data_IF_598584119457
#
_entry.id   IF_598584119457
#
_cell.length_a   1.000
_cell.length_b   1.000
_cell.length_c   1.000
_cell.angle_alpha   90.00
_cell.angle_beta   90.00
_cell.angle_gamma   90.00
#
_symmetry.space_group_name_H-M   'P 1'
#
loop_
_entity.id
_entity.type
_entity.pdbx_description
1 polymer ?
#
# COMPACT_ATOMS: atom_id res chain seq x y z
N UNK A 1 -0.15 -25.74 13.81
CA UNK A 1 -0.07 -24.27 14.43
C UNK A 1 1.21 -23.70 13.53
N UNK A 2 0.96 -22.55 13.14
CA UNK A 2 1.87 -21.35 12.34
C UNK A 2 3.16 -21.19 13.48
N UNK A 3 4.31 -20.97 12.76
CA UNK A 3 5.30 -20.43 13.64
C UNK A 3 5.51 -18.87 13.60
N UNK A 4 5.25 -17.85 14.77
CA UNK A 4 5.21 -16.44 14.45
C UNK A 4 6.64 -16.30 13.49
N UNK A 5 6.48 -15.90 12.32
CA UNK A 5 7.40 -15.38 11.73
C UNK A 5 8.16 -13.77 11.92
N UNK A 6 7.31 -12.92 12.10
CA UNK A 6 7.72 -11.56 12.52
C UNK A 6 6.95 -11.20 13.58
N UNK A 7 7.25 -10.28 13.95
CA UNK A 7 6.83 -8.59 15.67
C UNK A 7 7.11 -7.40 15.03
N UNK A 8 5.44 -6.95 14.41
CA UNK A 8 5.18 -5.59 13.75
C UNK A 8 5.31 -4.70 15.00
N UNK A 9 5.65 -3.75 14.88
CA UNK A 9 5.42 -2.33 15.67
C UNK A 9 3.93 -1.65 15.00
N UNK A 10 3.19 -2.03 16.22
CA UNK A 10 1.74 -1.11 15.38
C UNK A 10 1.84 0.38 16.37
N UNK A 11 1.80 1.34 15.40
CA UNK A 11 1.33 2.81 16.36
C UNK A 11 0.10 2.91 17.09
N UNK A 12 0.24 2.28 17.72
CA UNK A 12 -0.87 2.18 18.85
C UNK A 12 -1.43 3.71 19.16
N UNK A 13 -2.89 4.12 18.92
CA UNK A 13 -3.83 5.55 19.39
C UNK A 13 -3.66 5.53 20.76
N UNK A 14 -3.13 5.00 21.67
CA UNK A 14 -3.60 5.26 22.83
C UNK A 14 -2.71 4.95 24.05
N UNK A 15 -1.12 5.05 23.29
CA UNK A 15 0.08 4.95 24.65
C UNK A 15 1.12 3.97 23.70
N UNK A 16 1.88 3.43 24.58
CA UNK A 16 3.30 2.77 24.20
C UNK A 16 2.66 2.05 22.49
N UNK A 17 3.50 1.94 21.58
CA UNK A 17 3.63 0.71 20.87
C UNK A 17 3.77 -0.76 21.27
N UNK A 18 2.22 -1.50 20.45
CA UNK A 18 2.11 -2.75 20.35
C UNK A 18 2.80 -3.51 19.61
N UNK A 19 3.43 -4.78 19.72
CA UNK A 19 3.93 -5.31 18.91
C UNK A 19 3.06 -6.90 18.28
N UNK A 20 2.18 -6.49 16.82
CA UNK A 20 1.75 -7.04 16.38
C UNK A 20 2.51 -8.60 15.62
N UNK A 21 2.03 -9.93 16.23
CA UNK A 21 2.93 -11.41 15.98
C UNK A 21 1.82 -11.50 14.12
N UNK A 22 3.10 -11.90 13.61
CA UNK A 22 3.02 -12.29 12.29
C UNK A 22 3.40 -13.82 12.08
N UNK A 23 2.28 -14.76 12.02
CA UNK A 23 2.55 -16.41 11.41
C UNK A 23 2.94 -16.18 9.81
N UNK A 24 4.03 -17.06 9.07
CA UNK A 24 5.05 -17.05 8.28
C UNK A 24 3.61 -17.61 7.18
N UNK A 25 1.96 -18.51 7.51
CA UNK A 25 1.04 -18.26 7.20
C UNK A 25 0.29 -16.89 6.52
N UNK A 26 0.27 -16.72 7.35
CA UNK A 26 -0.50 -14.95 7.23
C UNK A 26 0.26 -14.14 6.02
N UNK A 27 1.49 -13.85 6.53
CA UNK A 27 2.46 -13.21 5.38
C UNK A 27 3.02 -13.98 4.26
N UNK A 28 2.38 -15.23 4.23
CA UNK A 28 2.67 -15.85 2.49
C UNK A 28 1.07 -15.34 1.74
N UNK A 29 -0.01 -15.66 2.68
CA UNK A 29 -1.23 -15.11 2.49
C UNK A 29 -1.36 -13.58 1.57
N UNK A 30 -1.00 -13.04 2.28
CA UNK A 30 -0.82 -11.65 2.36
C UNK A 30 0.04 -11.21 1.08
N UNK A 31 1.32 -11.65 0.77
CA UNK A 31 2.63 -11.00 0.35
C UNK A 31 1.90 -11.53 -1.13
N UNK A 32 0.94 -13.00 -1.93
CA UNK A 32 0.53 -13.61 -2.90
C UNK A 32 -0.34 -13.05 -3.45
N UNK A 33 -1.96 -12.85 -2.77
CA UNK A 33 -2.65 -11.91 -2.63
C UNK A 33 -2.41 -10.82 -3.63
N UNK A 34 -1.69 -9.73 -2.50
CA UNK A 34 -1.11 -8.61 -3.09
C UNK A 34 -0.85 -8.33 -4.33
N UNK A 35 0.81 -9.43 -4.95
CA UNK A 35 1.08 -9.61 -5.83
C UNK A 35 0.19 -9.85 -6.88
N UNK A 36 -0.67 -10.75 -6.99
CA UNK A 36 -1.68 -10.72 -7.63
C UNK A 36 -2.40 -9.47 -8.07
N UNK A 37 -2.45 -8.50 -7.07
CA UNK A 37 -3.36 -7.53 -7.11
C UNK A 37 -2.88 -6.36 -7.97
N UNK A 38 -1.55 -6.70 -7.84
CA UNK A 38 -0.46 -6.10 -8.58
C UNK A 38 0.06 -6.29 -10.04
N UNK A 39 -0.47 -7.46 -10.59
CA UNK A 39 0.02 -7.98 -11.54
C UNK A 39 1.60 -8.43 -11.81
N UNK A 40 1.80 -9.01 -10.51
CA UNK A 40 3.67 -8.70 -10.61
C UNK A 40 4.29 -9.93 -10.52
N UNK A 41 5.44 -10.00 -11.07
CA UNK A 41 5.80 -11.47 -12.30
C UNK A 41 7.49 -11.03 -11.87
N UNK A 42 8.20 -12.05 -12.56
CA UNK A 42 9.76 -12.03 -12.99
C UNK A 42 10.51 -10.54 -13.60
N UNK A 43 9.69 -9.83 -13.89
CA UNK A 43 9.70 -8.70 -14.48
C UNK A 43 9.85 -7.18 -12.99
N UNK A 44 9.32 -7.33 -12.50
CA UNK A 44 8.72 -6.40 -11.11
C UNK A 44 10.14 -6.08 -10.85
N UNK A 45 9.94 -4.60 -10.12
CA UNK A 45 11.34 -3.61 -9.94
C UNK A 45 10.69 -3.24 -8.74
N UNK A 46 10.71 -3.81 -8.09
CA UNK A 46 9.87 -3.07 -6.96
C UNK A 46 10.90 -1.67 -5.94
N UNK A 47 10.85 -0.43 -5.45
CA UNK A 47 11.27 0.17 -5.62
C UNK A 47 10.52 0.74 -3.56
N UNK A 48 11.86 0.16 -2.71
CA UNK A 48 11.51 0.41 -1.09
C UNK A 48 11.96 1.23 -0.71
N UNK A 49 11.31 2.56 -0.41
CA UNK A 49 11.53 3.61 0.08
C UNK A 49 10.76 4.28 1.77
N UNK A 50 9.70 3.05 1.55
CA UNK A 50 9.45 3.43 3.03
C UNK A 50 10.20 2.34 4.24
N UNK A 51 9.77 2.80 5.32
CA UNK A 51 10.45 1.72 6.68
C UNK A 51 10.36 0.45 6.08
N UNK A 52 11.35 -0.31 5.87
CA UNK A 52 11.15 -2.14 6.11
C UNK A 52 10.19 -2.59 6.77
N UNK A 53 10.61 -2.43 8.50
CA UNK A 53 9.89 -2.59 9.27
C UNK A 53 8.43 -3.01 9.22
N UNK A 54 8.19 -1.83 8.35
CA UNK A 54 6.58 -1.14 8.51
C UNK A 54 5.42 -2.46 7.22
N UNK A 55 4.64 -3.17 7.80
CA UNK A 55 3.95 -3.91 7.22
C UNK A 55 3.77 -3.52 5.64
N UNK A 56 3.23 -2.50 5.49
CA UNK A 56 3.20 -1.68 4.07
C UNK A 56 4.47 -2.17 3.23
N UNK A 57 5.64 -1.43 3.41
CA UNK A 57 6.85 -1.61 2.75
C UNK A 57 7.22 -3.70 2.88
N UNK A 58 6.71 -4.27 3.72
CA UNK A 58 7.58 -5.49 3.81
C UNK A 58 6.80 -6.69 3.10
N UNK A 59 5.34 -6.49 3.03
CA UNK A 59 4.12 -7.25 2.74
C UNK A 59 2.70 -6.85 2.09
N UNK A 60 3.28 -5.82 1.88
CA UNK A 60 1.44 -5.40 1.19
C UNK A 60 1.98 -4.55 -0.72
N UNK A 61 2.22 -5.28 -1.49
CA UNK A 61 2.66 -6.71 -1.80
C UNK A 61 4.44 -6.48 -1.08
N UNK A 62 4.53 -5.18 -1.27
CA UNK A 62 6.08 -4.78 -1.01
C UNK A 62 7.50 -5.64 -1.04
N UNK A 63 8.51 -6.34 -0.61
CA UNK A 63 9.39 -6.53 -0.66
C UNK A 63 9.42 -8.21 -0.79
N UNK A 64 8.32 -8.78 0.15
CA UNK A 64 8.01 -9.67 -0.05
C UNK A 64 6.94 -10.55 -1.04
N UNK A 65 6.51 -9.88 -1.55
CA UNK A 65 4.98 -10.10 -2.05
C UNK A 65 6.51 -10.33 -3.79
N UNK A 66 6.88 -9.12 -4.54
CA UNK A 66 8.28 -9.23 -4.81
C UNK A 66 9.26 -10.36 -5.56
N UNK A 67 9.75 -10.51 -3.83
CA UNK A 67 10.61 -12.12 -4.06
C UNK A 67 9.76 -13.25 -4.48
N UNK A 68 8.32 -13.32 -3.85
CA UNK A 68 7.57 -14.37 -3.82
C UNK A 68 7.79 -14.53 -5.82
N UNK A 69 7.36 -13.79 -6.32
CA UNK A 69 6.88 -13.45 -7.93
C UNK A 69 8.03 -13.23 -8.55
N UNK A 70 9.17 -13.69 -8.19
CA UNK A 70 10.96 -13.84 -8.75
C UNK A 70 11.29 -11.90 -9.18
N UNK A 71 10.52 -11.24 -8.89
CA UNK A 71 11.43 -10.19 -9.23
C UNK A 71 12.28 -9.48 -8.45
N UNK A 72 12.55 -8.16 -8.67
CA UNK A 72 13.85 -7.48 -7.86
C UNK A 72 13.61 -6.47 -6.91
N UNK A 73 13.91 -6.54 -6.12
CA UNK A 73 14.06 -5.40 -4.84
C UNK A 73 14.88 -4.27 -4.92
N UNK A 74 14.87 -3.05 -5.38
CA UNK A 74 15.82 -2.12 -5.20
C UNK A 74 15.20 -1.37 -3.97
N UNK A 75 16.28 -1.01 -3.24
CA UNK A 75 16.15 -0.48 -1.46
C UNK A 75 16.71 0.68 -1.85
N UNK A 76 16.16 2.01 -0.93
CA UNK A 76 16.67 3.06 -1.12
C UNK A 76 16.05 3.48 0.34
N UNK A 77 17.43 4.30 1.27
CA UNK A 77 17.38 4.59 2.00
C UNK A 77 17.27 6.40 2.16
N UNK A 78 17.32 6.69 1.42
CA UNK A 78 16.85 8.03 1.18
C UNK A 78 15.46 8.34 0.35
N UNK A 79 14.34 9.53 1.25
CA UNK A 79 13.17 9.54 0.38
C UNK A 79 12.84 10.84 -0.05
N UNK A 80 14.13 11.81 -0.55
CA UNK A 80 14.12 12.66 -1.41
C UNK A 80 13.90 12.64 -2.82
N UNK A 81 13.07 13.31 -3.36
CA UNK A 81 12.68 12.87 -4.46
C UNK A 81 13.51 13.11 -5.69
N UNK A 82 14.18 13.88 -5.58
CA UNK A 82 15.51 13.80 -6.43
C UNK A 82 16.53 12.27 -6.52
N UNK A 83 16.84 11.69 -5.12
CA UNK A 83 16.99 10.63 -5.13
C UNK A 83 16.15 9.06 -5.59
N UNK A 84 15.35 9.37 -5.36
CA UNK A 84 13.93 8.57 -5.87
C UNK A 84 13.90 8.53 -7.73
N UNK A 85 13.32 9.58 -7.88
CA UNK A 85 13.10 10.04 -9.09
C UNK A 85 14.51 9.26 -10.38
N UNK A 86 15.70 9.76 -9.79
CA UNK A 86 16.97 9.08 -10.37
C UNK A 86 17.29 7.54 -10.70
N UNK A 87 17.13 7.23 -9.08
CA UNK A 87 16.70 5.17 -9.26
C UNK A 87 15.34 4.74 -9.90
N UNK A 88 14.38 5.47 -9.83
CA UNK A 88 13.03 5.38 -10.76
C UNK A 88 13.84 4.94 -12.04
N UNK A 89 14.38 6.01 -12.46
CA UNK A 89 14.66 5.94 -14.39
C UNK A 89 15.46 5.34 -14.50
N UNK A 90 17.13 5.28 -13.45
CA UNK A 90 18.19 4.44 -14.05
C UNK A 90 18.07 3.14 -13.89
N UNK A 91 16.95 2.52 -12.79
CA UNK A 91 16.63 1.19 -12.27
C UNK A 91 15.45 0.64 -13.34
N UNK A 92 14.57 1.39 -13.93
CA UNK A 92 13.48 1.22 -14.41
C UNK A 92 12.51 0.92 -13.75
N UNK A 93 12.31 1.13 -12.53
CA UNK A 93 11.54 1.00 -11.29
C UNK A 93 10.27 0.87 -11.46
N UNK A 94 9.35 -0.25 -11.77
CA UNK A 94 8.00 -0.09 -12.24
C UNK A 94 6.68 -0.36 -10.83
N UNK A 95 7.53 -0.43 -9.57
CA UNK A 95 6.03 -0.26 -8.50
C UNK A 95 6.89 0.44 -7.58
N UNK A 96 5.85 0.94 -6.67
CA UNK A 96 6.14 1.24 -5.37
C UNK A 96 5.54 2.22 -4.58
N UNK A 97 6.01 2.29 -3.29
CA UNK A 97 4.82 2.83 -2.30
C UNK A 97 5.05 3.72 -1.58
N UNK A 98 3.93 4.87 -1.43
CA UNK A 98 4.24 6.22 -0.81
C UNK A 98 3.20 6.37 0.16
N UNK A 99 3.30 7.03 1.00
CA UNK A 99 2.74 7.76 2.03
C UNK A 99 1.46 8.81 1.44
N UNK A 100 0.80 9.91 1.46
CA UNK A 100 0.33 10.84 0.84
C UNK A 100 0.56 12.04 1.05
N UNK A 101 1.71 12.08 2.36
CA UNK A 101 2.65 13.46 2.38
C UNK A 101 3.84 13.26 1.55
N UNK A 102 4.36 12.27 1.48
CA UNK A 102 5.67 11.89 0.00
C UNK A 102 4.89 11.97 -1.42
N UNK A 103 3.81 11.69 -1.27
CA UNK A 103 2.94 11.62 -2.75
C UNK A 103 3.30 13.29 -3.09
N UNK A 104 2.50 13.96 -1.98
CA UNK A 104 2.20 15.88 -2.61
C UNK A 104 3.21 15.90 -2.73
N UNK A 105 4.36 15.94 -1.86
CA UNK A 105 5.69 16.45 -2.69
C UNK A 105 6.53 16.29 -4.15
N UNK A 106 5.94 14.69 -4.13
CA UNK A 106 6.28 14.39 -6.08
C UNK A 106 5.38 15.28 -6.88
N UNK A 107 4.05 15.36 -6.72
CA UNK A 107 3.14 16.27 -7.50
C UNK A 107 3.86 17.65 -7.14
N UNK A 108 4.07 18.13 -6.23
CA UNK A 108 4.33 19.28 -6.47
C UNK A 108 5.57 19.88 -7.23
N UNK A 109 6.76 18.67 -6.99
CA UNK A 109 7.56 19.11 -8.12
C UNK A 109 7.55 18.56 -9.55
N UNK A 110 6.70 18.11 -9.72
CA UNK A 110 6.60 17.35 -10.81
C UNK A 110 5.65 18.42 -11.82
N UNK A 111 5.18 19.23 -10.80
CA UNK A 111 4.09 20.53 -11.82
C UNK A 111 5.45 21.60 -12.20
N UNK A 112 6.41 21.73 -11.86
CA UNK A 112 7.68 22.71 -12.25
C UNK A 112 8.50 21.97 -13.10
N UNK A 113 8.88 20.74 -12.39
CA UNK A 113 9.95 19.92 -13.27
C UNK A 113 9.83 18.77 -14.03
N UNK A 114 10.07 18.63 -15.03
CA UNK A 114 9.93 17.45 -15.95
C UNK A 114 10.97 17.04 -16.33
N UNK A 115 12.08 17.07 -15.55
CA UNK A 115 13.10 16.77 -16.16
C UNK A 115 13.73 14.69 -16.04
N UNK A 116 12.79 14.53 -15.21
CA UNK A 116 12.53 12.97 -14.63
C UNK A 116 12.05 12.44 -16.13
N UNK A 117 12.57 11.36 -16.07
CA UNK A 117 11.85 10.18 -16.91
C UNK A 117 11.22 8.89 -16.12
N UNK A 118 10.01 9.12 -15.53
CA UNK A 118 9.35 7.84 -14.60
C UNK A 118 8.00 7.18 -15.08
N UNK A 119 8.65 7.24 -16.78
CA UNK A 119 7.83 6.54 -17.65
C UNK A 119 8.03 4.88 -17.42
N UNK A 120 8.41 4.14 -16.80
CA UNK A 120 8.81 3.01 -16.23
C UNK A 120 7.73 2.32 -15.18
N UNK A 121 7.38 3.58 -14.15
CA UNK A 121 6.52 3.76 -13.20
C UNK A 121 5.11 2.88 -13.49
N UNK A 122 4.63 1.73 -13.32
CA UNK A 122 3.36 1.57 -14.21
C UNK A 122 2.52 1.44 -12.90
N UNK A 123 3.03 1.01 -11.63
CA UNK A 123 1.88 1.04 -10.08
C UNK A 123 2.77 2.26 -9.53
N UNK A 124 1.89 2.97 -8.37
CA UNK A 124 2.48 3.73 -7.66
C UNK A 124 1.01 3.29 -6.53
N UNK A 125 1.37 2.65 -5.42
CA UNK A 125 0.48 2.56 -4.36
C UNK A 125 0.68 3.52 -3.29
N UNK A 126 -0.39 4.06 -2.83
CA UNK A 126 -0.58 4.64 -1.46
C UNK A 126 -1.62 4.11 -0.54
N UNK A 127 -0.79 4.33 0.97
CA UNK A 127 -1.65 4.09 1.62
C UNK A 127 -0.96 4.52 3.30
N UNK A 128 -1.62 4.29 4.50
CA UNK A 128 -1.03 4.82 5.77
C UNK A 128 -1.92 6.24 5.94
N UNK A 129 -2.46 6.87 5.20
CA UNK A 129 -3.42 8.13 5.64
C UNK A 129 -4.36 8.29 4.60
N UNK A 130 -5.31 8.85 4.86
CA UNK A 130 -6.19 9.44 3.43
C UNK A 130 -5.87 10.09 2.89
N UNK A 131 -5.70 9.82 1.45
CA UNK A 131 -5.31 10.42 0.31
C UNK A 131 -6.48 11.91 -0.45
N UNK A 132 -5.89 12.69 -0.73
CA UNK A 132 -6.61 13.76 -0.82
C UNK A 132 -7.47 13.56 -2.09
N UNK A 133 -8.46 13.74 -2.84
CA UNK A 133 -9.10 13.46 -4.16
C UNK A 133 -8.08 14.25 -5.38
N UNK A 134 -7.93 15.52 -5.16
CA UNK A 134 -7.22 16.37 -5.61
C UNK A 134 -5.52 16.33 -6.41
N UNK A 135 -5.24 15.65 -4.75
CA UNK A 135 -3.69 14.77 -4.90
C UNK A 135 -3.43 13.35 -5.94
N UNK A 136 -4.87 12.68 -5.62
CA UNK A 136 -4.94 11.30 -6.39
C UNK A 136 -5.40 11.57 -8.09
N UNK A 137 -6.27 12.89 -8.23
CA UNK A 137 -6.28 12.87 -9.97
C UNK A 137 -5.05 13.29 -10.20
N UNK A 138 -3.90 14.64 -10.06
CA UNK A 138 -2.92 15.18 -10.34
C UNK A 138 -1.70 13.82 -10.31
N UNK A 139 -1.66 13.17 -9.13
CA UNK A 139 -1.08 11.73 -9.56
C UNK A 139 -1.11 10.89 -10.89
N UNK A 140 -2.62 10.60 -11.09
CA UNK A 140 -2.60 10.31 -12.29
C UNK A 140 -2.48 10.66 -13.46
N UNK A 141 -2.27 12.16 -13.55
CA UNK A 141 -1.89 13.14 -14.61
C UNK A 141 -0.76 12.64 -14.45
N UNK A 142 0.24 13.32 -13.71
CA UNK A 142 1.30 13.80 -14.05
C UNK A 142 2.24 12.03 -14.27
N UNK A 143 2.10 11.31 -13.07
CA UNK A 143 2.73 10.04 -13.11
C UNK A 143 2.46 9.09 -14.48
N UNK A 144 1.22 9.64 -15.01
CA UNK A 144 0.70 8.28 -16.00
C UNK A 144 0.62 7.16 -15.86
N UNK A 145 0.87 6.55 -14.33
CA UNK A 145 0.76 5.27 -13.41
C UNK A 145 -0.79 5.06 -13.41
N UNK A 146 -1.05 3.68 -12.78
CA UNK A 146 -2.07 3.08 -12.09
C UNK A 146 -1.96 3.79 -10.53
N UNK A 147 -2.66 4.29 -10.13
CA UNK A 147 -2.47 4.41 -8.28
C UNK A 147 -3.75 3.51 -7.67
N UNK A 148 -3.00 2.83 -7.06
CA UNK A 148 -3.69 1.87 -6.33
C UNK A 148 -3.88 2.40 -4.72
N UNK A 149 -5.21 2.59 -3.80
CA UNK A 149 -4.71 3.20 -2.94
C UNK A 149 -5.22 2.14 -2.05
N UNK A 150 -4.73 2.21 -0.47
CA UNK A 150 -4.41 0.75 0.67
C UNK A 150 -4.86 1.55 1.50
N UNK A 151 -5.71 0.88 2.37
CA UNK A 151 -6.19 1.05 3.59
C UNK A 151 -5.89 -0.24 4.63
N UNK A 152 -5.40 -0.27 5.70
CA UNK A 152 -4.98 -1.14 6.50
C UNK A 152 -4.67 -0.74 7.56
N UNK A 153 -4.69 -1.48 8.92
CA UNK A 153 -4.00 -1.90 9.91
C UNK A 153 -2.70 -2.97 9.83
N UNK A 154 -1.46 -3.00 10.53
CA UNK A 154 -0.45 -3.94 11.33
C UNK A 154 -1.15 -5.19 11.83
N UNK A 155 -2.58 -5.04 12.41
CA UNK A 155 -2.64 -6.00 12.79
C UNK A 155 -3.65 -7.10 12.33
N UNK A 156 -4.56 -6.65 11.30
CA UNK A 156 -5.74 -6.71 10.83
C UNK A 156 -5.49 -6.37 8.94
N UNK A 157 -6.58 -6.93 8.61
CA UNK A 157 -7.41 -6.34 7.01
C UNK A 157 -7.17 -5.64 6.39
N UNK A 158 -6.86 -5.51 5.25
CA UNK A 158 -5.95 -4.83 3.96
C UNK A 158 -7.20 -4.40 2.74
N UNK A 159 -7.83 -3.24 2.70
CA UNK A 159 -8.22 -3.24 1.83
C UNK A 159 -7.43 -2.07 0.38
N UNK A 160 -7.87 -2.22 -0.79
CA UNK A 160 -7.05 -1.94 -1.81
C UNK A 160 -8.22 -2.06 -3.40
N UNK A 161 -7.84 -0.88 -3.72
CA UNK A 161 -8.46 -0.25 -4.94
C UNK A 161 -7.73 -1.39 -6.24
N UNK A 162 -8.84 -1.45 -7.06
CA UNK A 162 -8.18 -2.60 -8.46
C UNK A 162 -7.71 -1.72 -9.16
N UNK A 163 -6.56 -1.88 -10.16
CA UNK A 163 -5.74 -1.36 -11.24
C UNK A 163 -6.60 -0.90 -12.35
N UNK A 164 -7.72 -1.53 -12.14
CA UNK A 164 -8.73 -0.97 -13.47
C UNK A 164 -9.85 -0.23 -13.02
N UNK A 165 -9.77 0.35 -11.67
CA UNK A 165 -11.03 0.82 -11.08
C UNK A 165 -10.75 2.58 -11.64
N UNK A 166 -11.81 3.22 -11.93
CA UNK A 166 -11.79 4.36 -12.20
C UNK A 166 -11.29 5.51 -11.65
N UNK A 167 -10.59 6.48 -11.64
CA UNK A 167 -10.56 7.56 -10.73
C UNK A 167 -11.12 8.28 -9.99
N UNK A 168 -12.44 7.80 -10.11
CA UNK A 168 -13.40 8.91 -9.57
C UNK A 168 -13.50 7.25 -8.49
N UNK A 169 -13.45 6.22 -8.44
CA UNK A 169 -13.60 5.05 -7.44
C UNK A 169 -12.27 5.29 -6.62
N UNK A 170 -10.75 5.62 -7.25
CA UNK A 170 -10.10 5.73 -6.56
C UNK A 170 -9.69 6.94 -5.61
N UNK A 171 -10.30 7.55 -6.24
CA UNK A 171 -10.42 8.92 -5.46
C UNK A 171 -11.74 8.64 -3.68
N UNK A 172 -12.63 8.04 -4.24
CA UNK A 172 -14.23 7.75 -3.30
C UNK A 172 -14.17 7.06 -2.10
N UNK A 173 -13.37 5.95 -2.32
CA UNK A 173 -13.16 4.84 -1.31
C UNK A 173 -11.72 4.38 -1.23
N UNK A 174 -11.54 3.35 -0.13
CA UNK A 174 -10.29 2.92 0.30
C UNK A 174 -10.18 1.19 -0.71
N UNK A 175 -11.30 0.90 -1.26
CA UNK A 175 -10.77 -0.58 -2.55
C UNK A 175 -12.14 -1.55 -1.39
N UNK A 176 -11.78 -2.30 -2.04
CA UNK A 176 -12.39 -3.50 -1.33
C UNK A 176 -11.43 -4.44 -0.04
N UNK A 177 -11.59 -5.55 0.44
CA UNK A 177 -10.94 -6.74 1.32
C UNK A 177 -9.93 -6.79 0.63
N UNK A 178 -8.25 -7.18 0.60
CA UNK A 178 -7.75 -8.10 0.08
C UNK A 178 -8.69 -9.33 -0.77
N UNK A 179 -8.80 -10.03 0.38
CA UNK A 179 -9.25 -11.49 0.31
C UNK A 179 -10.51 -11.96 0.35
N UNK A 180 -11.29 -12.95 -0.68
CA UNK A 180 -12.67 -13.03 -0.68
C UNK A 180 -12.92 -13.50 0.68
N UNK A 181 -12.34 -14.02 1.53
CA UNK A 181 -12.56 -14.73 2.90
C UNK A 181 -12.91 -13.52 4.20
N UNK A 182 -11.86 -12.47 3.53
CA UNK A 182 -12.12 -11.24 4.59
C UNK A 182 -14.05 -11.15 5.01
N UNK A 183 -14.21 -11.18 5.90
CA UNK A 183 -15.36 -10.10 6.57
C UNK A 183 -14.77 -9.04 7.51
N UNK A 184 -15.83 -7.92 7.00
CA UNK A 184 -15.41 -6.52 7.72
C UNK A 184 -17.32 -5.65 7.92
N UNK A 185 -17.17 -5.69 8.91
CA UNK A 185 -18.22 -5.15 9.51
C UNK A 185 -18.13 -3.37 10.14
N UNK A 186 -18.83 -2.55 10.49
CA UNK A 186 -18.51 -1.37 10.84
C UNK A 186 -19.85 -1.64 11.91
N UNK A 187 -19.73 -1.24 13.56
CA UNK A 187 -20.76 -1.73 14.25
C UNK A 187 -20.47 -0.23 15.26
N UNK A 188 -21.23 0.10 16.04
CA UNK A 188 -21.56 1.22 17.10
C UNK A 188 -21.11 0.80 18.16
N UNK A 189 -21.15 1.34 19.51
CA UNK A 189 -20.53 1.43 20.31
C UNK A 189 -21.29 0.07 21.73
N UNK A 190 -22.27 -0.52 20.69
CA UNK A 190 -22.58 -1.77 21.69
C UNK A 190 -22.50 -2.98 20.83
N UNK A 191 -21.57 -2.80 19.78
CA UNK A 191 -21.64 -3.94 18.81
C UNK A 191 -22.09 -4.15 17.51
N UNK A 192 -23.81 -3.65 17.72
CA UNK A 192 -24.56 -3.29 16.61
C UNK A 192 -24.16 -2.88 15.40
N UNK A 193 -24.24 -4.00 14.01
CA UNK A 193 -23.25 -3.23 12.83
C UNK A 193 -24.43 -2.39 12.69
N UNK A 194 -23.81 -1.33 12.22
CA UNK A 194 -24.67 0.44 11.71
C UNK A 194 -24.91 0.14 10.07
N UNK A 195 -25.99 1.24 9.73
CA UNK A 195 -26.71 0.88 8.73
C UNK A 195 -25.39 1.62 7.52
N UNK A 196 -25.00 1.68 6.31
CA UNK A 196 -24.36 2.23 5.68
C UNK A 196 -24.85 3.85 5.73
N UNK A 197 -22.82 4.09 5.19
CA UNK A 197 -23.14 5.91 5.26
C UNK A 197 -23.07 6.20 6.98
N UNK A 198 -23.10 5.44 7.81
CA UNK A 198 -22.77 5.34 9.45
C UNK A 198 -21.71 5.44 9.73
N UNK A 199 -21.14 6.30 10.59
CA UNK A 199 -19.59 6.37 11.17
C UNK A 199 -19.63 5.33 12.72
N UNK A 200 -18.37 4.13 12.49
CA UNK A 200 -18.90 2.79 13.89
C UNK A 200 -17.18 2.62 13.71
N UNK A 201 -17.00 1.53 14.33
CA UNK A 201 -15.87 1.41 14.76
C UNK A 201 -15.87 -0.14 13.56
N UNK A 202 -14.65 -0.46 12.68
CA UNK A 202 -14.02 -1.56 11.80
C UNK A 202 -14.11 -2.54 12.84
N UNK A 203 -15.00 -3.62 12.63
CA UNK A 203 -14.43 -5.20 12.85
C UNK A 203 -13.68 -6.06 11.73
N UNK A 204 -12.74 -6.71 11.49
CA UNK A 204 -12.33 -7.27 10.88
C UNK A 204 -12.08 -8.74 11.18
N UNK A 205 -12.58 -9.43 9.98
CA UNK A 205 -11.80 -10.78 10.35
C UNK A 205 -11.57 -11.51 9.01
N UNK A 206 -10.66 -12.62 9.17
CA UNK A 206 -9.59 -12.77 8.04
C UNK A 206 -8.48 -14.15 7.95
N UNK A 207 -8.14 -14.57 6.77
CA UNK A 207 -7.38 -16.07 7.33
C UNK A 207 -6.04 -15.22 7.69
N UNK A 208 -5.41 -14.57 7.88
CA UNK A 208 -4.40 -13.66 8.44
C UNK A 208 -4.33 -13.43 10.00
#
# INVERSE_FOLDING_TARGET
>A
KSAVANLMLSGGTTGFPKLAPLEYEQLYVYANAFSEKCNMNEDTKYLAILPIPHKFAFCSPGILGTLLKGGTVIVCDDVNYDSVFKIIEREKVNITSVVPSLLKIWIEVLEWDNSYNLTSLQVLQVGGAPLENRIAEKACELLKCKIQQLYGATESVVCCTDLSDSIETICSCQGKPLLPEDEIKIVDDSGVEVLPGKTGEILAKGPY
#
